data_IF_508478789045
#
_entry.id   IF_508478789045
#
_cell.length_a   1.000
_cell.length_b   1.000
_cell.length_c   1.000
_cell.angle_alpha   90.00
_cell.angle_beta   90.00
_cell.angle_gamma   90.00
#
_symmetry.space_group_name_H-M   'P 1'
#
loop_
_entity.id
_entity.type
_entity.pdbx_description
1 polymer ?
#
# COMPACT_ATOMS: atom_id res chain seq x y z
N UNK A 1 -19.71 11.36 7.83
CA UNK A 1 -18.83 10.46 8.41
C UNK A 1 -19.24 10.66 9.94
N UNK A 2 -19.57 9.51 10.53
CA UNK A 2 -19.67 8.98 12.21
C UNK A 2 -18.02 7.97 12.22
N UNK A 3 -18.38 7.65 13.73
CA UNK A 3 -17.65 6.56 14.08
C UNK A 3 -18.36 4.66 13.61
N UNK A 4 -19.34 4.98 13.40
CA UNK A 4 -20.45 4.13 12.91
C UNK A 4 -20.17 4.06 11.49
N UNK A 5 -19.83 5.02 10.49
CA UNK A 5 -19.51 4.69 9.00
C UNK A 5 -18.98 3.76 8.49
N UNK A 6 -19.21 2.90 7.62
CA UNK A 6 -18.44 1.86 6.59
C UNK A 6 -17.64 2.62 5.71
N UNK A 7 -16.71 1.88 5.19
CA UNK A 7 -15.49 2.29 4.09
C UNK A 7 -16.66 2.86 2.86
N UNK A 8 -17.77 2.16 2.76
CA UNK A 8 -18.12 2.35 1.74
C UNK A 8 -19.26 3.36 1.50
N UNK A 9 -19.28 3.65 2.91
CA UNK A 9 -20.17 4.81 2.62
C UNK A 9 -19.36 6.20 2.78
N UNK A 10 -18.24 6.17 3.23
CA UNK A 10 -17.45 7.16 3.35
C UNK A 10 -16.68 7.10 1.78
N UNK A 11 -16.44 6.13 0.60
CA UNK A 11 -16.10 6.63 -0.26
C UNK A 11 -17.43 7.56 -1.37
N UNK A 12 -18.81 6.83 -1.08
CA UNK A 12 -19.86 7.76 -2.02
C UNK A 12 -19.78 9.04 -1.26
N UNK A 13 -19.82 9.69 -0.20
CA UNK A 13 -19.39 10.89 0.29
C UNK A 13 -18.41 11.39 0.00
N UNK A 14 -17.15 11.11 -0.20
CA UNK A 14 -15.63 11.66 -1.14
C UNK A 14 -15.94 11.95 -2.56
N UNK A 15 -16.26 10.67 -3.11
CA UNK A 15 -16.92 10.91 -4.58
C UNK A 15 -17.90 11.87 -4.82
N UNK A 16 -18.62 12.41 -3.93
CA UNK A 16 -20.05 13.42 -3.97
C UNK A 16 -19.20 15.18 -3.75
N UNK A 17 -18.09 14.70 -2.81
CA UNK A 17 -17.71 15.76 -2.21
C UNK A 17 -16.37 16.25 -3.42
N UNK A 18 -15.82 15.33 -4.24
CA UNK A 18 -15.26 15.46 -5.57
C UNK A 18 -16.17 15.84 -6.72
N UNK A 19 -17.50 15.86 -6.76
CA UNK A 19 -18.35 16.08 -7.73
C UNK A 19 -18.37 14.82 -8.95
N UNK A 20 -17.97 13.79 -8.18
CA UNK A 20 -18.20 12.65 -9.07
C UNK A 20 -19.41 11.39 -8.69
N UNK A 21 -19.34 10.65 -9.80
CA UNK A 21 -20.80 10.04 -9.43
C UNK A 21 -20.52 8.88 -8.36
N UNK A 22 -21.44 8.81 -7.20
CA UNK A 22 -21.24 8.11 -6.27
C UNK A 22 -21.37 6.75 -6.80
N UNK A 23 -22.08 6.21 -7.90
CA UNK A 23 -22.21 5.26 -8.61
C UNK A 23 -20.99 4.38 -9.10
N UNK A 24 -20.43 5.16 -9.02
CA UNK A 24 -18.37 4.86 -9.72
C UNK A 24 -17.91 4.51 -8.06
N UNK A 25 -18.78 4.46 -7.07
CA UNK A 25 -18.23 3.90 -5.75
C UNK A 25 -17.27 2.40 -5.75
N UNK A 26 -17.79 1.21 -6.41
CA UNK A 26 -17.33 0.14 -6.41
C UNK A 26 -16.17 0.40 -7.42
N UNK A 27 -15.61 1.15 -8.45
CA UNK A 27 -14.02 1.90 -8.65
C UNK A 27 -13.11 1.71 -8.18
N UNK A 28 -13.34 2.88 -6.60
CA UNK A 28 -12.95 3.10 -5.17
C UNK A 28 -12.64 2.15 -4.27
N UNK A 29 -11.49 2.30 -3.70
CA UNK A 29 -11.18 1.76 -2.03
C UNK A 29 -10.55 3.04 -1.13
N UNK A 30 -11.54 2.83 -0.05
CA UNK A 30 -10.81 3.52 0.68
C UNK A 30 -9.44 2.87 1.50
N UNK A 31 -8.28 3.76 1.44
CA UNK A 31 -7.32 2.78 1.80
C UNK A 31 -6.57 3.93 3.62
N UNK A 32 -6.08 3.32 4.15
CA UNK A 32 -5.42 3.38 5.39
C UNK A 32 -3.79 3.32 4.82
N UNK A 33 -3.63 4.23 4.76
CA UNK A 33 -2.01 4.50 4.38
C UNK A 33 -1.18 5.13 5.51
N UNK A 34 -0.16 4.31 5.63
CA UNK A 34 1.11 4.88 6.60
C UNK A 34 2.15 5.42 5.87
N UNK A 35 2.83 6.22 5.99
CA UNK A 35 4.19 7.19 5.88
C UNK A 35 4.84 7.88 7.04
N UNK A 36 5.61 8.81 6.10
CA UNK A 36 6.53 9.60 7.33
C UNK A 36 6.56 10.80 6.03
N UNK A 37 7.01 12.08 6.46
CA UNK A 37 7.24 13.32 5.64
C UNK A 37 8.67 13.19 5.96
N UNK A 38 9.15 13.63 4.34
CA UNK A 38 10.78 13.34 4.67
C UNK A 38 11.37 14.23 3.88
N UNK A 39 12.36 15.00 4.20
CA UNK A 39 13.00 16.34 3.23
C UNK A 39 12.87 17.53 3.72
N UNK A 40 13.52 18.40 3.59
CA UNK A 40 13.80 20.07 3.67
C UNK A 40 12.06 20.63 3.72
N UNK A 41 11.16 19.83 2.48
CA UNK A 41 10.04 20.54 2.46
C UNK A 41 9.32 19.60 3.43
N UNK A 42 9.36 18.66 3.61
CA UNK A 42 8.56 17.76 4.50
C UNK A 42 7.22 17.16 3.85
N UNK A 43 8.05 16.56 2.37
CA UNK A 43 6.83 15.29 1.25
C UNK A 43 6.53 14.21 2.16
N UNK A 44 5.51 13.81 1.48
CA UNK A 44 4.78 12.65 1.95
C UNK A 44 5.67 11.39 1.36
N UNK A 45 5.86 10.39 2.10
CA UNK A 45 6.26 9.22 1.67
C UNK A 45 6.19 8.01 1.89
N UNK A 46 4.97 7.63 0.96
CA UNK A 46 4.50 6.13 1.34
C UNK A 46 5.08 4.88 2.07
N UNK A 47 4.93 3.90 2.89
CA UNK A 47 5.05 3.29 3.62
C UNK A 47 4.64 2.06 3.61
N UNK A 48 3.45 2.15 3.84
CA UNK A 48 2.68 0.92 3.57
C UNK A 48 1.26 1.58 3.14
N UNK A 49 0.30 0.33 2.55
CA UNK A 49 -1.16 0.76 2.62
C UNK A 49 -1.73 -0.46 2.82
N UNK A 50 -3.38 -0.34 3.05
CA UNK A 50 -3.80 -1.26 3.44
C UNK A 50 -5.44 -1.20 2.96
N UNK A 51 -6.10 -1.87 2.12
CA UNK A 51 -7.89 -1.42 1.27
C UNK A 51 -8.63 -1.63 2.79
N UNK A 52 -9.49 -1.02 3.00
CA UNK A 52 -10.38 -1.13 3.97
C UNK A 52 -11.80 -1.77 3.70
N UNK A 53 -12.07 -3.07 4.20
CA UNK A 53 -13.19 -3.44 3.46
C UNK A 53 -14.80 -2.70 3.57
N UNK A 54 -15.29 -2.97 2.82
CA UNK A 54 -16.63 -2.24 2.73
C UNK A 54 -17.78 -1.70 3.71
N UNK A 55 -17.11 -2.93 5.15
CA UNK A 55 -17.85 -3.03 5.94
C UNK A 55 -17.00 -2.08 7.38
N UNK A 56 -15.76 -2.18 7.13
CA UNK A 56 -14.96 -1.76 8.39
C UNK A 56 -15.20 -0.46 8.33
N UNK A 57 -15.09 0.23 10.04
CA UNK A 57 -15.47 1.72 10.23
C UNK A 57 -14.23 2.15 10.77
N UNK A 58 -13.95 3.05 9.55
CA UNK A 58 -12.45 3.45 9.28
C UNK A 58 -12.07 4.76 10.58
N UNK A 59 -13.14 5.03 10.95
CA UNK A 59 -12.72 6.53 11.73
C UNK A 59 -12.88 5.76 13.13
N UNK A 60 -13.94 4.19 13.41
CA UNK A 60 -12.92 3.47 15.13
C UNK A 60 -12.00 3.15 14.97
N UNK A 61 -11.38 2.11 13.60
CA UNK A 61 -10.29 2.14 13.57
C UNK A 61 -9.01 3.23 13.60
N UNK A 62 -9.17 4.15 13.36
CA UNK A 62 -8.08 5.62 13.44
C UNK A 62 -8.27 5.39 15.02
N UNK A 63 -9.29 5.53 15.71
CA UNK A 63 -9.22 5.80 17.11
C UNK A 63 -8.66 4.71 17.81
N UNK A 64 -8.45 3.39 17.52
CA UNK A 64 -8.13 2.45 18.15
C UNK A 64 -7.07 2.15 17.89
N UNK A 65 -6.41 2.60 16.81
CA UNK A 65 -4.84 1.90 16.40
C UNK A 65 -4.19 3.11 16.11
N UNK A 66 -2.83 3.16 16.52
CA UNK A 66 -1.86 4.69 15.98
C UNK A 66 -0.37 3.71 15.26
N UNK A 67 -0.26 4.47 13.85
CA UNK A 67 0.74 4.31 14.08
C UNK A 67 2.01 4.36 14.37
N UNK A 68 3.35 2.94 14.02
CA UNK A 68 4.13 3.54 15.23
C UNK A 68 5.03 4.34 14.87
N UNK A 69 5.84 4.84 15.77
CA UNK A 69 6.44 5.91 16.32
C UNK A 69 7.54 6.50 15.10
N UNK A 70 7.00 7.66 14.72
CA UNK A 70 8.08 8.39 13.88
C UNK A 70 7.22 8.37 11.97
N UNK A 71 6.20 7.99 12.29
CA UNK A 71 4.92 7.29 11.47
C UNK A 71 3.84 8.49 11.31
N UNK A 72 3.09 8.16 10.57
CA UNK A 72 1.86 9.01 10.41
C UNK A 72 0.61 8.44 9.18
N UNK A 73 -0.33 8.96 9.59
CA UNK A 73 -1.75 7.96 8.70
C UNK A 73 -2.24 8.91 7.72
N UNK A 74 -2.99 8.22 6.61
CA UNK A 74 -3.79 8.85 6.32
C UNK A 74 -5.09 8.03 5.73
N UNK A 75 -5.68 9.03 5.33
CA UNK A 75 -6.88 8.08 4.93
C UNK A 75 -7.22 8.42 3.41
N UNK A 76 -7.01 7.79 2.48
CA UNK A 76 -6.83 8.03 1.01
C UNK A 76 -8.13 7.22 0.07
N UNK A 77 -8.97 8.25 -0.79
CA UNK A 77 -9.67 7.67 -2.33
C UNK A 77 -8.45 7.12 -3.23
N UNK A 78 -8.62 6.22 -3.30
CA UNK A 78 -7.60 5.25 -4.50
C UNK A 78 -8.77 4.80 -5.66
N UNK A 79 -8.08 4.56 -6.72
CA UNK A 79 -8.83 3.74 -7.82
C UNK A 79 -8.30 2.24 -7.63
N UNK A 80 -9.17 1.14 -7.75
CA UNK A 80 -9.13 -0.37 -7.50
C UNK A 80 -7.81 -1.07 -8.35
N UNK A 81 -7.68 0.01 -9.57
CA UNK A 81 -6.99 -0.51 -10.32
C UNK A 81 -5.52 0.02 -10.15
N UNK A 82 -5.55 1.31 -10.06
CA UNK A 82 -4.24 2.12 -9.20
C UNK A 82 -3.24 0.51 -7.81
N UNK A 83 -4.14 0.47 -7.19
CA UNK A 83 -3.95 -0.37 -6.00
C UNK A 83 -3.22 -1.28 -6.14
N UNK A 84 -4.01 -2.48 -7.06
CA UNK A 84 -4.55 -3.64 -7.54
C UNK A 84 -2.64 -3.89 -8.88
N UNK A 85 -2.28 -2.77 -9.05
CA UNK A 85 -1.14 -2.50 -10.18
C UNK A 85 -0.10 -2.52 -8.92
N UNK A 86 -0.02 -1.80 -8.29
CA UNK A 86 1.07 -1.36 -7.18
C UNK A 86 1.23 -2.75 -6.22
N UNK A 87 -0.11 -3.36 -5.70
CA UNK A 87 0.15 -4.92 -5.46
C UNK A 87 0.51 -6.21 -6.36
N UNK A 88 0.65 -6.38 -7.98
CA UNK A 88 1.62 -6.68 -8.72
C UNK A 88 2.94 -6.06 -8.97
N UNK A 89 3.28 -4.82 -8.80
CA UNK A 89 4.63 -4.25 -8.38
C UNK A 89 5.57 -4.78 -7.72
N UNK A 90 4.73 -4.98 -6.57
CA UNK A 90 5.60 -5.58 -5.25
C UNK A 90 5.57 -6.97 -5.34
N UNK A 91 5.07 -7.65 -6.03
CA UNK A 91 5.47 -9.07 -6.64
C UNK A 91 6.39 -9.13 -7.37
N UNK A 92 6.39 -8.59 -8.23
CA UNK A 92 7.66 -8.45 -9.20
C UNK A 92 9.00 -8.43 -8.47
N UNK A 93 9.10 -7.34 -8.16
CA UNK A 93 10.03 -7.02 -6.91
C UNK A 93 10.31 -7.86 -5.91
N UNK A 94 9.66 -8.92 -5.61
CA UNK A 94 9.73 -9.90 -4.76
C UNK A 94 10.26 -11.11 -5.69
N UNK A 95 9.80 -11.60 -6.58
CA UNK A 95 10.45 -12.23 -7.79
C UNK A 95 12.00 -12.14 -8.18
N UNK A 96 12.39 -11.01 -8.53
CA UNK A 96 13.31 -10.17 -9.16
C UNK A 96 14.19 -10.41 -7.84
N UNK A 97 14.04 -9.78 -6.93
CA UNK A 97 14.94 -10.50 -5.54
C UNK A 97 15.65 -11.65 -5.44
N UNK A 98 14.60 -12.57 -5.58
CA UNK A 98 14.59 -14.01 -5.23
C UNK A 98 15.37 -14.61 -6.67
N UNK A 99 15.26 -14.51 -8.00
CA UNK A 99 15.90 -14.33 -9.32
C UNK A 99 17.36 -13.94 -8.80
N UNK A 100 18.02 -12.44 -8.52
CA UNK A 100 19.28 -12.14 -8.06
C UNK A 100 20.15 -12.99 -7.63
N UNK A 101 18.99 -13.43 -6.14
CA UNK A 101 19.49 -14.39 -5.17
C UNK A 101 19.88 -15.54 -6.10
N UNK A 102 19.84 -16.98 -6.27
CA UNK A 102 19.56 -17.76 -6.95
C UNK A 102 20.74 -17.44 -7.71
N UNK A 103 21.18 -16.13 -8.95
CA UNK A 103 21.44 -16.09 -9.80
C UNK A 103 23.15 -16.14 -9.35
N UNK A 104 23.21 -15.50 -8.02
CA UNK A 104 24.45 -15.38 -7.46
C UNK A 104 24.67 -16.70 -6.67
N UNK A 105 24.06 -17.05 -6.30
CA UNK A 105 24.16 -18.40 -5.37
C UNK A 105 24.57 -19.88 -6.52
N UNK A 106 24.22 -19.88 -7.67
CA UNK A 106 24.71 -20.59 -9.02
C UNK A 106 26.21 -20.18 -9.69
N UNK A 107 26.77 -18.85 -9.23
CA UNK A 107 27.91 -18.22 -9.52
C UNK A 107 28.73 -18.68 -8.59
N UNK A 108 28.55 -19.02 -7.63
CA UNK A 108 29.52 -19.37 -6.37
C UNK A 108 29.84 -21.08 -6.04
N UNK A 109 28.18 -21.85 -6.58
CA UNK A 109 28.84 -23.06 -7.08
C UNK A 109 29.36 -23.94 -8.42
N UNK A 110 30.18 -22.94 -9.45
CA UNK A 110 30.83 -23.21 -10.62
C UNK A 110 32.46 -23.21 -10.56
N UNK A 111 32.61 -22.58 -8.79
CA UNK A 111 34.08 -21.96 -9.37
C UNK A 111 35.58 -22.77 -7.76
N UNK A 112 34.49 -24.24 -7.88
CA UNK A 112 35.60 -25.37 -7.03
C UNK A 112 35.66 -26.39 -7.75
N UNK A 113 35.87 -26.72 -8.89
CA UNK A 113 36.92 -28.03 -9.77
C UNK A 113 37.90 -27.00 -10.70
N UNK A 114 39.24 -26.75 -10.31
CA UNK A 114 39.68 -26.54 -11.51
C UNK A 114 41.17 -27.16 -10.62
N UNK A 115 42.14 -27.97 -10.71
CA UNK A 115 42.73 -28.86 -10.29
C UNK A 115 44.33 -28.04 -10.60
N UNK A 116 45.23 -28.27 -9.53
CA UNK A 116 46.70 -27.28 -9.40
C UNK A 116 47.45 -28.65 -9.84
N UNK A 117 48.49 -28.38 -10.80
CA UNK A 117 49.43 -29.76 -11.28
C UNK A 117 50.12 -30.59 -9.83
#
# INVERSE_FOLDING_TARGET
ATGSSGARELVKEALERYGLSQLSAGQYALCDVIGKFEGPEKRWQTEGLRVLGDHEKPLLIQDLWKPREGFSRRLELRKRAEVEELAARDVDTTTAGQSRAWGRERVWGAATHRELP
#
